data_IF_728105764997
#
_entry.id   IF_728105764997
#
_cell.length_a   1.000
_cell.length_b   1.000
_cell.length_c   1.000
_cell.angle_alpha   90.00
_cell.angle_beta   90.00
_cell.angle_gamma   90.00
#
_symmetry.space_group_name_H-M   'P 1'
#
loop_
_entity.id
_entity.type
_entity.pdbx_description
1 polymer ?
#
# COMPACT_ATOMS: atom_id res chain seq x y z
N UNK A 1 7.61 -19.53 3.80
CA UNK A 1 6.69 -18.99 2.36
C UNK A 1 6.43 -17.45 2.18
N UNK A 2 7.34 -16.87 1.96
CA UNK A 2 7.33 -15.40 2.55
C UNK A 2 6.62 -14.55 0.96
N UNK A 3 5.88 -13.24 1.16
CA UNK A 3 5.42 -12.52 -0.23
C UNK A 3 6.31 -12.58 -1.27
N UNK A 4 7.15 -12.49 -1.29
CA UNK A 4 8.53 -12.20 -2.20
C UNK A 4 8.75 -13.29 -3.03
N UNK A 5 8.39 -14.49 -2.33
CA UNK A 5 8.16 -16.08 -3.21
C UNK A 5 7.43 -15.52 -4.00
N UNK A 6 6.72 -14.97 -4.20
CA UNK A 6 5.58 -14.74 -5.17
C UNK A 6 6.10 -14.54 -6.59
N UNK A 7 5.49 -14.85 -7.90
CA UNK A 7 6.13 -14.67 -9.31
C UNK A 7 5.57 -13.28 -8.89
N UNK A 8 5.99 -12.47 -10.12
CA UNK A 8 5.56 -11.32 -10.07
C UNK A 8 4.34 -10.70 -10.41
N UNK A 9 3.72 -11.27 -11.26
CA UNK A 9 2.12 -11.50 -11.84
C UNK A 9 1.07 -11.26 -10.24
N UNK A 10 1.17 -12.58 -9.30
CA UNK A 10 0.57 -12.35 -8.51
C UNK A 10 0.76 -10.89 -7.75
N UNK A 11 1.71 -10.18 -7.33
CA UNK A 11 2.21 -9.25 -6.99
C UNK A 11 1.48 -7.63 -7.42
N UNK A 12 1.75 -7.73 -8.72
CA UNK A 12 0.77 -6.87 -9.78
C UNK A 12 -0.90 -6.87 -9.65
N UNK A 13 -1.36 -8.26 -9.53
CA UNK A 13 -2.51 -8.35 -9.60
C UNK A 13 -3.33 -8.04 -8.41
N UNK A 14 -2.52 -8.23 -7.55
CA UNK A 14 -3.15 -7.60 -5.95
C UNK A 14 -2.69 -6.55 -5.64
N UNK A 15 -2.02 -5.73 -6.23
CA UNK A 15 -1.09 -4.50 -6.15
C UNK A 15 -0.75 -4.05 -4.85
N UNK A 16 0.64 -5.32 -4.48
CA UNK A 16 0.82 -5.33 -3.50
C UNK A 16 1.91 -4.19 -2.89
N UNK A 17 1.59 -3.44 -1.91
CA UNK A 17 2.74 -2.02 -1.79
C UNK A 17 3.90 -2.41 -1.23
N UNK A 18 4.53 -1.10 -1.64
CA UNK A 18 6.17 -0.86 -0.86
C UNK A 18 6.25 0.04 -0.82
N UNK A 19 6.56 0.34 0.83
CA UNK A 19 6.43 2.09 1.16
C UNK A 19 8.22 2.24 0.65
N UNK A 20 8.65 3.29 0.33
CA UNK A 20 9.96 3.73 0.34
C UNK A 20 10.44 5.30 0.69
N UNK A 21 10.79 5.51 1.47
CA UNK A 21 10.99 6.57 2.39
C UNK A 21 12.63 6.77 2.46
N UNK A 22 12.98 8.23 1.80
CA UNK A 22 14.73 8.81 1.51
C UNK A 22 14.82 9.85 1.47
N UNK A 23 16.00 10.61 1.83
CA UNK A 23 16.28 12.11 1.71
C UNK A 23 17.21 11.87 0.38
N UNK A 24 18.02 11.01 -0.10
CA UNK A 24 18.66 10.90 -1.45
C UNK A 24 17.53 10.69 -2.22
N UNK A 25 17.39 11.37 -3.70
CA UNK A 25 16.13 11.20 -4.60
C UNK A 25 17.11 10.14 -5.55
N UNK A 26 18.43 9.78 -5.98
CA UNK A 26 18.93 9.42 -6.80
C UNK A 26 18.23 7.47 -6.16
N UNK A 27 19.02 7.45 -5.30
CA UNK A 27 19.00 6.25 -4.62
C UNK A 27 17.53 5.97 -4.08
N UNK A 28 16.17 6.68 -3.87
CA UNK A 28 14.48 6.69 -4.32
C UNK A 28 14.64 6.07 -5.12
N UNK A 29 14.83 6.99 -6.48
CA UNK A 29 14.26 6.18 -7.65
C UNK A 29 14.95 5.09 -8.06
N UNK A 30 16.24 4.94 -7.36
CA UNK A 30 16.67 3.14 -7.87
C UNK A 30 16.19 1.79 -7.50
N UNK A 31 15.57 2.42 -5.76
CA UNK A 31 14.75 1.47 -4.82
C UNK A 31 13.21 1.10 -5.41
N UNK A 32 12.81 2.36 -5.97
CA UNK A 32 11.18 2.63 -6.52
C UNK A 32 11.32 1.90 -7.71
N UNK A 33 12.25 2.33 -8.96
CA UNK A 33 12.70 1.29 -9.86
C UNK A 33 12.51 -0.61 -9.56
N UNK A 34 13.51 -1.08 -8.90
CA UNK A 34 13.44 -2.34 -8.49
C UNK A 34 12.49 -3.00 -8.18
N UNK A 35 11.83 -2.29 -7.10
CA UNK A 35 10.39 -2.74 -6.15
C UNK A 35 9.45 -2.79 -7.97
N UNK A 36 9.40 -2.15 -8.64
CA UNK A 36 8.17 -2.11 -9.63
C UNK A 36 8.59 -3.43 -11.08
N UNK A 37 10.29 -3.65 -10.89
CA UNK A 37 10.58 -4.80 -12.00
C UNK A 37 10.60 -5.84 -11.21
N UNK A 38 10.46 -5.96 -9.60
CA UNK A 38 10.11 -7.26 -9.43
C UNK A 38 8.49 -7.65 -9.20
N UNK A 39 7.18 -6.74 -9.08
CA UNK A 39 6.15 -6.48 -9.46
C UNK A 39 5.64 -5.56 -8.41
N UNK A 40 5.95 -5.22 -7.51
CA UNK A 40 5.23 -4.42 -6.26
C UNK A 40 4.91 -3.17 -6.88
N UNK A 41 4.04 -2.88 -6.59
CA UNK A 41 3.64 -1.32 -6.04
C UNK A 41 4.09 0.03 -5.33
N UNK A 42 5.24 0.44 -5.67
CA UNK A 42 6.14 1.25 -4.57
C UNK A 42 4.96 2.58 -4.55
N UNK A 43 4.70 3.29 -3.08
CA UNK A 43 4.59 4.55 -3.04
C UNK A 43 5.83 4.88 -2.19
N UNK A 44 5.97 5.91 -3.10
CA UNK A 44 6.98 6.89 -2.75
C UNK A 44 6.40 8.22 -1.50
N UNK A 45 7.16 7.44 -0.60
CA UNK A 45 6.38 8.15 1.13
C UNK A 45 7.53 9.21 1.56
N UNK A 46 7.92 9.56 0.63
CA UNK A 46 8.60 11.51 0.72
C UNK A 46 10.07 11.16 1.73
N UNK A 47 10.50 11.83 2.59
CA UNK A 47 11.28 11.98 3.67
C UNK A 47 11.86 10.90 4.18
N UNK A 48 13.09 10.73 4.36
CA UNK A 48 13.21 9.20 5.46
C UNK A 48 13.06 9.76 7.06
N UNK A 49 12.37 10.89 7.50
CA UNK A 49 11.65 11.01 8.77
C UNK A 49 10.42 10.19 8.55
N UNK A 50 9.60 9.84 7.63
CA UNK A 50 8.63 9.52 7.24
C UNK A 50 8.69 7.79 7.59
N UNK A 51 9.65 7.60 7.82
CA UNK A 51 10.02 5.55 7.64
C UNK A 51 9.53 5.17 9.02
N UNK A 52 9.27 6.34 10.27
CA UNK A 52 8.59 6.59 11.59
C UNK A 52 7.56 5.73 11.17
N UNK A 53 6.79 6.14 10.60
CA UNK A 53 5.05 5.87 10.08
C UNK A 53 5.00 4.37 9.73
N UNK A 54 6.42 4.38 8.37
CA UNK A 54 6.29 2.89 7.55
C UNK A 54 6.77 1.96 8.80
N UNK A 55 7.48 2.00 9.52
CA UNK A 55 7.79 0.82 10.81
C UNK A 55 6.42 0.87 11.60
N UNK A 56 5.82 1.81 11.90
CA UNK A 56 3.98 1.86 12.98
C UNK A 56 3.35 0.66 12.10
N UNK A 57 3.69 0.72 10.33
CA UNK A 57 2.63 -0.06 9.83
C UNK A 57 3.10 -1.58 9.56
N UNK A 58 4.42 -1.33 9.53
CA UNK A 58 4.67 -3.15 9.56
C UNK A 58 4.84 -3.45 11.29
N UNK A 59 4.89 -2.61 12.07
CA UNK A 59 3.83 -3.10 13.26
C UNK A 59 2.83 -4.27 13.01
N UNK A 60 1.33 -3.11 12.66
CA UNK A 60 0.29 -3.51 12.50
C UNK A 60 0.37 -4.76 11.69
N UNK A 61 1.60 -4.88 10.51
CA UNK A 61 0.77 -6.06 9.56
C UNK A 61 1.42 -7.22 10.39
N UNK A 62 2.84 -7.10 11.06
CA UNK A 62 3.01 -8.19 11.95
C UNK A 62 1.74 -8.52 13.07
N UNK A 63 0.99 -7.84 13.59
CA UNK A 63 0.19 -7.78 14.38
C UNK A 63 -0.82 -8.67 13.88
N UNK A 64 -1.64 -8.32 12.08
CA UNK A 64 -2.92 -9.07 11.35
C UNK A 64 -1.88 -10.95 11.20
N UNK A 65 -0.83 -11.01 10.82
CA UNK A 65 0.02 -11.96 10.22
C UNK A 65 -0.28 -12.83 11.14
N UNK A 66 0.53 -12.34 12.50
CA UNK A 66 0.73 -13.36 13.46
C UNK A 66 -0.34 -13.11 14.62
N UNK A 67 -0.74 -11.92 15.18
CA UNK A 67 -1.45 -11.71 16.19
C UNK A 67 -3.11 -12.31 15.71
N UNK A 68 -3.84 -11.91 14.84
CA UNK A 68 -5.06 -12.26 14.15
C UNK A 68 -4.35 -13.45 13.44
N UNK A 69 -3.78 -13.81 13.01
CA UNK A 69 -3.25 -15.52 12.62
C UNK A 69 -3.85 -15.63 10.91
N UNK A 70 -3.70 -13.83 10.18
CA UNK A 70 -4.07 -13.91 9.04
C UNK A 70 -3.42 -14.81 7.90
N UNK A 71 -2.05 -15.32 8.44
CA UNK A 71 -1.50 -15.91 7.75
C UNK A 71 -0.27 -14.85 7.40
N UNK A 72 0.89 -15.66 6.36
CA UNK A 72 2.23 -14.65 5.86
C UNK A 72 1.84 -14.13 4.25
N UNK A 73 0.97 -14.62 4.13
CA UNK A 73 0.32 -13.60 2.84
C UNK A 73 -0.55 -12.52 3.19
N UNK A 74 -0.75 -11.98 4.05
CA UNK A 74 -1.62 -10.92 5.01
C UNK A 74 -0.92 -9.60 4.53
N UNK A 75 -0.89 -8.35 3.48
CA UNK A 75 -0.08 -7.82 3.03
C UNK A 75 -1.00 -6.36 2.82
N UNK A 76 -0.11 -5.11 2.95
CA UNK A 76 -1.05 -3.86 2.64
C UNK A 76 -1.10 -3.85 1.00
N UNK A 77 -2.83 -3.36 0.24
CA UNK A 77 -2.68 -2.32 -0.55
C UNK A 77 -2.90 -1.42 -0.64
N UNK A 78 -2.44 -0.38 -0.88
CA UNK A 78 -3.23 1.23 -0.28
C UNK A 78 -3.77 1.04 -2.49
N UNK A 79 -5.00 1.66 -2.74
CA UNK A 79 -5.70 1.87 -3.81
C UNK A 79 -6.33 3.57 -3.61
N UNK A 80 -6.34 3.90 -4.99
CA UNK A 80 -7.09 5.52 -4.75
C UNK A 80 -7.90 4.85 -5.51
N UNK A 81 -9.21 5.40 -5.12
CA UNK A 81 -10.76 5.01 -5.91
C UNK A 81 -10.61 6.61 -6.26
N UNK A 82 -11.49 6.74 -7.10
CA UNK A 82 -12.40 7.22 -8.08
C UNK A 82 -13.64 8.13 -7.00
N UNK A 83 -14.14 8.89 -7.40
CA UNK A 83 -14.43 10.33 -5.95
C UNK A 83 -16.21 9.17 -6.34
N UNK A 84 -16.79 8.97 -5.48
CA UNK A 84 -18.51 7.99 -5.09
C UNK A 84 -19.46 9.07 -6.05
N UNK A 85 -19.65 9.04 -7.41
CA UNK A 85 -20.45 9.63 -8.32
C UNK A 85 -22.01 9.33 -7.61
N UNK A 86 -22.20 7.96 -7.59
CA UNK A 86 -23.36 7.53 -6.87
C UNK A 86 -23.44 6.72 -5.34
N UNK A 87 -24.37 6.06 -4.50
CA UNK A 87 -24.16 5.23 -3.80
C UNK A 87 -22.95 6.16 -2.13
N UNK A 88 -23.39 7.55 -1.90
CA UNK A 88 -22.40 8.19 -0.89
C UNK A 88 -23.16 7.81 0.11
N UNK A 89 -22.12 7.40 1.07
CA UNK A 89 -22.95 7.47 2.51
C UNK A 89 -23.06 8.78 3.61
N UNK A 90 -22.25 9.92 2.61
CA UNK A 90 -22.78 11.29 3.18
C UNK A 90 -22.20 12.41 2.40
N UNK A 91 -22.39 13.76 2.69
CA UNK A 91 -22.60 14.82 1.63
C UNK A 91 -24.12 15.30 1.68
N UNK A 92 -23.68 16.31 1.23
CA UNK A 92 -25.36 16.96 1.37
C UNK A 92 -25.92 16.05 0.02
N UNK A 93 -26.96 15.73 -0.38
CA UNK A 93 -27.55 14.78 -1.08
C UNK A 93 -28.98 15.92 -1.80
N UNK A 94 -29.86 16.06 -2.54
CA UNK A 94 -30.69 16.73 -3.15
C UNK A 94 -31.71 15.70 -2.53
N UNK A 95 -32.72 16.33 -1.93
CA UNK A 95 -33.74 15.66 -1.26
C UNK A 95 -34.64 15.49 -2.46
N UNK A 96 -34.89 13.77 -2.20
CA UNK A 96 -36.02 13.19 -3.36
C UNK A 96 -37.48 13.84 -3.02
N UNK A 97 -37.70 14.52 -2.22
CA UNK A 97 -38.96 15.11 -1.80
C UNK A 97 -38.88 16.29 -2.37
N UNK A 98 -39.98 16.42 -3.47
CA UNK A 98 -40.54 17.64 -4.04
C UNK A 98 -41.47 18.21 -3.25
#
# INVERSE_FOLDING_TARGET
MEVFELAPEPLKNYNVSVFVAADDVAAKQTVIQLAQEIGFSPIDSGSLRHARLIEGLADLERFLIIGQKMGAYAVPAINILPPAQTQRLGGRQDSALK
#
